data_IF_157991218177
#
_entry.id   IF_157991218177
#
_cell.length_a   1.000
_cell.length_b   1.000
_cell.length_c   1.000
_cell.angle_alpha   90.00
_cell.angle_beta   90.00
_cell.angle_gamma   90.00
#
_symmetry.space_group_name_H-M   'P 1'
#
loop_
_entity.id
_entity.type
_entity.pdbx_description
1 polymer ?
#
# COMPACT_ATOMS: atom_id res chain seq x y z
N UNK A 1 49.71 -18.01 1.67
CA UNK A 1 48.53 -17.37 1.03
C UNK A 1 47.73 -17.30 1.08
N UNK A 2 47.54 -15.99 1.41
CA UNK A 2 47.15 -14.85 0.68
C UNK A 2 45.68 -14.70 0.01
N UNK A 3 44.75 -14.51 0.00
CA UNK A 3 43.34 -13.90 -0.11
C UNK A 3 43.17 -14.09 -1.98
N UNK A 4 41.67 -14.53 -1.64
CA UNK A 4 40.88 -13.43 -2.93
C UNK A 4 39.15 -13.80 -2.39
N UNK A 5 38.77 -12.94 -1.59
CA UNK A 5 36.84 -13.09 -2.02
C UNK A 5 36.82 -11.96 -3.13
N UNK A 6 35.74 -12.89 -3.95
CA UNK A 6 35.27 -12.50 -5.43
C UNK A 6 33.81 -12.77 -5.10
N UNK A 7 32.87 -12.39 -4.27
CA UNK A 7 31.74 -11.72 -5.18
C UNK A 7 30.58 -12.19 -5.71
N UNK A 8 30.15 -13.27 -4.87
CA UNK A 8 28.95 -13.94 -5.33
C UNK A 8 27.67 -13.64 -4.56
N UNK A 9 27.81 -12.17 -4.79
CA UNK A 9 26.79 -11.60 -4.50
C UNK A 9 25.16 -12.39 -4.62
N UNK A 10 24.72 -13.27 -3.77
CA UNK A 10 23.57 -13.97 -3.11
C UNK A 10 22.29 -12.35 -2.98
N UNK A 11 21.83 -12.18 -4.04
CA UNK A 11 21.15 -10.99 -3.77
C UNK A 11 19.79 -11.69 -3.02
N UNK A 12 19.90 -11.44 -1.91
CA UNK A 12 18.91 -11.90 -0.92
C UNK A 12 17.73 -11.12 -1.12
N UNK A 13 17.08 -11.17 -1.99
CA UNK A 13 15.95 -10.01 -1.92
C UNK A 13 15.71 -9.85 -0.69
N UNK A 14 14.57 -9.32 -0.06
CA UNK A 14 14.21 -9.59 1.27
C UNK A 14 12.93 -9.60 1.18
N UNK A 15 12.40 -10.79 1.24
CA UNK A 15 10.94 -11.10 0.93
C UNK A 15 9.92 -9.98 1.17
N UNK A 16 9.36 -9.70 -0.20
CA UNK A 16 8.39 -8.12 -0.30
C UNK A 16 7.44 -8.40 1.07
N UNK A 17 7.35 -9.71 1.63
CA UNK A 17 6.23 -10.05 3.25
C UNK A 17 6.85 -9.61 4.22
N UNK A 18 8.15 -9.80 4.02
CA UNK A 18 8.93 -9.81 5.28
C UNK A 18 9.27 -8.12 5.82
N UNK A 19 9.90 -7.43 4.74
CA UNK A 19 9.76 -5.68 4.56
C UNK A 19 8.58 -5.33 4.86
N UNK A 20 7.41 -5.55 4.24
CA UNK A 20 5.88 -5.19 4.76
C UNK A 20 5.59 -5.62 6.43
N UNK A 21 5.97 -6.79 6.66
CA UNK A 21 5.67 -7.01 7.71
C UNK A 21 6.77 -6.04 9.43
N UNK A 22 7.50 -5.67 8.88
CA UNK A 22 8.58 -5.11 9.43
C UNK A 22 8.59 -3.51 9.26
N UNK A 23 7.68 -3.31 8.19
CA UNK A 23 6.99 -1.85 7.83
C UNK A 23 6.08 -1.65 8.66
N UNK A 24 5.00 -2.82 8.67
CA UNK A 24 3.77 -2.48 10.11
C UNK A 24 4.18 -2.49 10.98
N UNK A 25 5.38 -3.37 11.70
CA UNK A 25 5.98 -3.25 13.29
C UNK A 25 6.09 -2.13 13.36
N UNK A 26 6.99 -1.46 12.82
CA UNK A 26 7.69 -0.20 13.05
C UNK A 26 6.42 1.02 13.06
N UNK A 27 5.70 0.64 11.87
CA UNK A 27 4.57 1.41 12.08
C UNK A 27 3.48 0.77 13.36
N UNK A 28 3.34 -0.15 13.99
CA UNK A 28 2.32 0.00 14.98
C UNK A 28 3.01 0.07 16.21
N UNK A 29 3.86 0.06 16.35
CA UNK A 29 5.38 0.64 17.78
C UNK A 29 5.06 2.38 17.89
N UNK A 30 5.38 2.64 16.31
CA UNK A 30 4.80 4.27 16.64
C UNK A 30 3.58 4.55 16.62
N UNK A 31 2.54 4.25 15.73
CA UNK A 31 1.14 4.25 15.12
C UNK A 31 0.22 4.23 16.48
N UNK A 32 -0.20 4.94 16.81
CA UNK A 32 -1.59 4.44 17.83
C UNK A 32 -2.53 3.98 16.93
N UNK A 33 -4.21 3.69 17.59
CA UNK A 33 -5.52 3.52 16.78
C UNK A 33 -5.51 4.81 15.99
N UNK A 34 -5.21 5.79 16.58
CA UNK A 34 -5.67 7.38 16.18
C UNK A 34 -5.03 7.72 14.79
N UNK A 35 -3.79 7.39 14.87
CA UNK A 35 -2.95 7.43 13.21
C UNK A 35 -3.45 6.66 12.30
N UNK A 36 -3.59 5.30 12.73
CA UNK A 36 -3.99 4.41 11.32
C UNK A 36 -5.53 4.91 11.14
N UNK A 37 -6.37 5.80 12.21
CA UNK A 37 -7.57 6.13 11.67
C UNK A 37 -7.31 7.45 11.02
N UNK A 38 -6.14 8.30 10.89
CA UNK A 38 -5.99 9.01 10.07
C UNK A 38 -5.58 8.48 9.20
N UNK A 39 -4.67 7.71 8.87
CA UNK A 39 -4.20 7.41 7.23
C UNK A 39 -5.41 6.41 6.91
N UNK A 40 -6.74 6.48 7.23
CA UNK A 40 -7.92 5.54 6.86
C UNK A 40 -8.46 6.92 6.27
N UNK A 41 -8.77 7.77 6.98
CA UNK A 41 -9.15 9.06 6.55
C UNK A 41 -8.43 9.77 4.79
N UNK A 42 -6.85 9.52 5.00
CA UNK A 42 -6.36 10.06 3.89
C UNK A 42 -6.91 9.42 2.75
N UNK A 43 -6.36 7.76 2.88
CA UNK A 43 -6.83 7.16 1.76
C UNK A 43 -8.38 7.61 1.53
N UNK A 44 -8.80 7.28 1.70
CA UNK A 44 -10.85 7.66 1.50
C UNK A 44 -10.90 8.58 0.84
N UNK A 45 -10.13 9.99 1.24
CA UNK A 45 -10.14 11.13 0.39
C UNK A 45 -9.37 11.34 -0.41
N UNK A 46 -8.10 10.38 -0.84
CA UNK A 46 -8.00 10.12 -2.29
C UNK A 46 -8.80 9.13 -2.94
N UNK A 47 -9.18 8.53 -2.68
CA UNK A 47 -10.44 7.70 -3.18
C UNK A 47 -11.38 8.48 -3.83
N UNK A 48 -11.64 9.48 -2.84
CA UNK A 48 -12.72 10.38 -3.33
C UNK A 48 -12.38 11.28 -4.10
N UNK A 49 -11.27 11.81 -4.07
CA UNK A 49 -10.78 13.10 -5.22
C UNK A 49 -10.59 12.62 -6.20
N UNK A 50 -10.30 10.91 -6.63
CA UNK A 50 -9.78 10.27 -7.89
C UNK A 50 -11.30 10.46 -8.70
N UNK A 51 -12.29 9.87 -7.85
CA UNK A 51 -13.90 9.99 -7.79
C UNK A 51 -14.53 10.86 -8.52
N UNK A 52 -14.13 11.96 -8.10
CA UNK A 52 -14.16 13.31 -8.81
C UNK A 52 -13.74 13.89 -9.86
N UNK A 53 -12.61 13.55 -9.98
CA UNK A 53 -11.51 14.48 -11.01
C UNK A 53 -12.18 13.66 -12.03
N UNK A 54 -12.14 12.42 -11.97
CA UNK A 54 -12.39 11.26 -13.47
C UNK A 54 -14.13 10.74 -13.33
N UNK A 55 -14.91 11.31 -12.76
CA UNK A 55 -16.26 10.87 -12.51
C UNK A 55 -16.80 9.66 -12.50
N UNK A 56 -15.68 8.88 -11.98
CA UNK A 56 -15.85 7.29 -12.12
C UNK A 56 -16.01 6.58 -10.74
N UNK A 57 -16.08 5.52 -10.22
CA UNK A 57 -16.74 5.15 -9.32
C UNK A 57 -15.77 3.47 -8.86
N UNK A 58 -15.06 3.33 -10.00
CA UNK A 58 -14.05 2.39 -9.74
C UNK A 58 -12.45 2.50 -10.52
N UNK A 59 -11.69 1.91 -10.36
CA UNK A 59 -10.06 2.18 -11.00
C UNK A 59 -10.66 1.18 -12.12
N UNK A 60 -11.84 0.23 -12.19
CA UNK A 60 -11.95 -0.37 -13.97
C UNK A 60 -12.57 0.58 -15.01
N UNK A 61 -13.13 1.38 -14.21
CA UNK A 61 -13.74 2.62 -14.94
C UNK A 61 -12.94 3.57 -15.83
N UNK A 62 -11.82 3.46 -15.08
CA UNK A 62 -10.16 4.15 -16.10
C UNK A 62 -9.66 3.42 -16.65
N UNK A 63 -9.68 2.53 -16.55
CA UNK A 63 -9.19 1.50 -17.54
C UNK A 63 -9.66 1.55 -19.23
N UNK A 64 -11.28 1.53 -18.32
CA UNK A 64 -12.38 1.10 -19.89
C UNK A 64 -12.12 2.36 -20.48
N UNK A 65 -11.91 3.40 -20.25
CA UNK A 65 -11.94 4.90 -20.58
C UNK A 65 -10.30 4.95 -20.90
N UNK A 66 -9.43 4.74 -20.68
CA UNK A 66 -8.16 4.58 -21.21
C UNK A 66 -8.33 3.54 -22.35
N UNK A 67 -8.60 2.70 -22.47
CA UNK A 67 -9.00 1.89 -24.10
C UNK A 67 -9.81 2.38 -25.27
N UNK A 68 -10.22 3.65 -24.36
CA UNK A 68 -11.60 4.17 -25.63
C UNK A 68 -10.53 4.68 -26.77
N UNK A 69 -11.18 4.81 -27.86
CA UNK A 69 -10.32 4.96 -29.13
C UNK A 69 -10.25 6.35 -29.77
N UNK A 70 -11.27 7.39 -28.32
CA UNK A 70 -10.64 8.82 -28.37
C UNK A 70 -9.78 9.36 -27.48
N UNK A 71 -9.31 8.57 -26.57
CA UNK A 71 -7.99 9.08 -25.96
C UNK A 71 -6.84 8.68 -26.22
N UNK A 72 -6.02 9.80 -26.10
CA UNK A 72 -4.42 9.60 -26.78
C UNK A 72 -3.94 8.77 -25.89
N UNK A 73 -2.37 8.13 -26.74
CA UNK A 73 -1.76 7.02 -25.58
C UNK A 73 -1.28 8.06 -24.15
N UNK A 74 -0.89 9.41 -24.01
CA UNK A 74 -0.60 10.05 -23.34
C UNK A 74 -1.47 9.77 -21.81
N UNK A 75 -2.90 9.89 -22.64
CA UNK A 75 -4.31 10.18 -21.41
C UNK A 75 -4.15 8.67 -20.87
N UNK A 76 -4.42 7.64 -21.87
CA UNK A 76 -4.39 6.11 -21.64
C UNK A 76 -3.31 5.64 -20.51
N UNK A 77 -2.13 6.43 -20.77
CA UNK A 77 -0.81 6.02 -19.85
C UNK A 77 -1.09 6.68 -18.28
N UNK A 78 -1.91 7.80 -18.41
CA UNK A 78 -2.59 8.37 -16.78
C UNK A 78 -3.12 7.88 -16.47
N UNK A 79 -4.21 7.77 -17.04
CA UNK A 79 -5.59 7.06 -16.68
C UNK A 79 -5.41 5.55 -16.04
N UNK A 80 -4.45 5.27 -16.60
CA UNK A 80 -3.75 4.04 -16.05
C UNK A 80 -3.35 3.44 -14.79
N UNK A 81 -2.22 4.32 -14.91
CA UNK A 81 -1.50 4.69 -13.86
C UNK A 81 -2.37 5.21 -12.72
N UNK A 82 -3.24 6.54 -12.62
CA UNK A 82 -4.24 6.69 -11.64
C UNK A 82 -5.11 5.44 -11.58
N UNK A 83 -6.04 4.56 -12.22
CA UNK A 83 -6.44 3.44 -11.73
C UNK A 83 -5.42 2.12 -11.03
N UNK A 84 -4.50 2.35 -11.13
CA UNK A 84 -3.37 1.33 -9.86
C UNK A 84 -2.61 2.10 -8.70
N UNK A 85 -2.54 3.51 -8.98
CA UNK A 85 -2.52 3.95 -7.64
C UNK A 85 -3.98 4.03 -6.70
N UNK A 86 -5.22 4.03 -7.44
CA UNK A 86 -6.40 3.96 -6.56
C UNK A 86 -6.79 2.48 -6.20
N UNK A 87 -6.22 1.48 -6.98
CA UNK A 87 -6.43 -0.04 -6.28
C UNK A 87 -5.45 0.30 -5.10
N UNK A 88 -4.16 0.61 -5.27
CA UNK A 88 -3.32 0.18 -4.38
C UNK A 88 -3.93 1.32 -2.74
N UNK A 89 -4.28 2.09 -3.41
CA UNK A 89 -5.07 3.24 -2.12
C UNK A 89 -6.40 2.10 -1.61
N UNK A 90 -6.81 1.82 -2.03
CA UNK A 90 -8.05 0.24 -2.03
C UNK A 90 -7.38 -0.21 -0.57
N UNK A 91 -6.32 -0.93 -1.33
CA UNK A 91 -5.73 -2.05 -0.73
C UNK A 91 -5.32 -1.88 0.67
N UNK A 92 -4.27 -0.67 0.58
CA UNK A 92 -3.84 -0.20 1.51
C UNK A 92 -5.01 0.08 2.90
N UNK A 93 -5.94 0.69 2.19
CA UNK A 93 -7.29 0.98 3.53
C UNK A 93 -7.75 -0.08 3.81
N UNK A 94 -7.79 -1.25 3.13
CA UNK A 94 -8.30 -3.00 3.71
C UNK A 94 -7.61 -3.27 4.83
N UNK A 95 -5.83 -2.88 4.93
CA UNK A 95 -4.76 -3.06 5.32
C UNK A 95 -5.53 -2.47 6.84
N UNK A 96 -5.43 -1.14 6.58
CA UNK A 96 -5.52 -0.29 7.68
C UNK A 96 -7.07 -0.52 8.59
N UNK A 97 -8.13 -0.82 8.05
CA UNK A 97 -9.03 -1.20 8.42
C UNK A 97 -8.54 -2.64 9.45
N UNK A 98 -7.95 -3.34 8.69
CA UNK A 98 -7.95 -4.78 9.18
C UNK A 98 -6.84 -4.86 10.91
N UNK A 99 -6.01 -3.21 10.74
CA UNK A 99 -4.86 -3.41 11.51
C UNK A 99 -5.64 -2.64 12.53
N UNK A 100 -7.13 -1.94 12.19
CA UNK A 100 -7.67 -1.18 13.17
C UNK A 100 -7.99 -1.82 14.27
N UNK A 101 -8.93 -2.98 13.35
CA UNK A 101 -10.04 -3.98 13.67
C UNK A 101 -9.38 -5.03 14.99
N UNK A 102 -7.89 -5.42 14.34
CA UNK A 102 -7.02 -6.52 14.86
C UNK A 102 -6.02 -5.66 16.32
N UNK A 103 -6.20 -4.39 16.22
CA UNK A 103 -5.48 -3.51 17.26
C UNK A 103 -5.08 -3.89 18.36
N UNK A 104 -6.53 -4.63 18.92
CA UNK A 104 -6.45 -4.54 20.47
C UNK A 104 -5.75 -6.54 20.58
N UNK A 105 -5.92 -7.13 19.66
CA UNK A 105 -5.81 -8.43 19.51
C UNK A 105 -4.07 -8.74 19.09
N UNK A 106 -3.38 -7.62 18.40
CA UNK A 106 -2.04 -7.44 18.19
C UNK A 106 -1.32 -6.85 19.12
N UNK A 107 -2.10 -5.71 19.92
CA UNK A 107 -1.10 -5.40 20.94
C UNK A 107 -0.87 -6.24 22.14
N UNK A 108 -1.89 -6.50 22.31
CA UNK A 108 -1.97 -8.10 23.37
C UNK A 108 -1.01 -8.69 23.51
N UNK A 109 -0.80 -9.71 22.25
CA UNK A 109 -0.11 -10.54 21.54
C UNK A 109 1.59 -10.12 21.72
N UNK A 110 1.94 -8.55 21.34
CA UNK A 110 3.14 -8.07 21.36
C UNK A 110 3.43 -7.94 22.92
N UNK A 111 2.78 -7.55 23.50
CA UNK A 111 2.76 -7.28 25.49
C UNK A 111 3.02 -8.82 25.99
N UNK A 112 2.93 -10.02 25.52
CA UNK A 112 3.55 -11.23 25.56
C UNK A 112 4.61 -11.78 25.14
N UNK A 113 4.97 -11.21 24.24
CA UNK A 113 6.40 -11.45 23.72
C UNK A 113 7.25 -10.99 24.67
N UNK A 114 7.11 -9.82 25.43
CA UNK A 114 8.33 -9.05 26.07
C UNK A 114 8.35 -9.31 27.59
N UNK A 115 8.19 -10.92 27.82
CA UNK A 115 7.87 -11.21 29.35
C UNK A 115 9.23 -12.28 29.28
#
# INVERSE_FOLDING_TARGET
>A
MTETDEGGTRHYYPDPLYTRLRDIRELLDETTKQELSEQAAELKDDIAAWKAEYDADSPDGLRERAAANKVSAEQAYELTRTASDWELARYHLSLVQDAIRNYDTWTSDQSSLTV
#
